data_IF_490351464217
#
_entry.id   IF_490351464217
#
_cell.length_a   1.000
_cell.length_b   1.000
_cell.length_c   1.000
_cell.angle_alpha   90.00
_cell.angle_beta   90.00
_cell.angle_gamma   90.00
#
_symmetry.space_group_name_H-M   'P 1'
#
loop_
_entity.id
_entity.type
_entity.pdbx_description
1 polymer ?
#
# COMPACT_ATOMS: atom_id res chain seq x y z
N UNK A 1 -12.17 -23.35 -18.89
CA UNK A 1 -11.89 -21.53 -18.94
C UNK A 1 -13.06 -21.41 -18.83
N UNK A 2 -13.71 -20.65 -18.67
CA UNK A 2 -15.13 -19.44 -18.87
C UNK A 2 -14.54 -18.47 -20.02
N UNK A 3 -15.21 -18.27 -21.23
CA UNK A 3 -14.91 -17.11 -21.79
C UNK A 3 -16.36 -15.95 -21.95
N UNK A 4 -15.77 -14.89 -21.12
CA UNK A 4 -16.39 -13.86 -20.76
C UNK A 4 -16.43 -12.59 -22.07
N UNK A 5 -17.38 -11.97 -22.60
CA UNK A 5 -17.40 -10.93 -22.76
C UNK A 5 -17.04 -9.65 -21.95
N UNK A 6 -15.91 -9.01 -22.80
CA UNK A 6 -15.57 -7.52 -22.11
C UNK A 6 -16.31 -6.74 -20.95
N UNK A 7 -17.48 -6.65 -21.23
CA UNK A 7 -18.45 -6.29 -20.74
C UNK A 7 -19.01 -7.16 -19.44
N UNK A 8 -18.94 -8.37 -19.76
CA UNK A 8 -19.38 -9.15 -18.81
C UNK A 8 -17.96 -9.66 -17.55
N UNK A 9 -16.86 -9.47 -18.18
CA UNK A 9 -15.80 -9.17 -16.98
C UNK A 9 -15.64 -8.15 -16.54
N UNK A 10 -16.00 -6.91 -17.00
CA UNK A 10 -15.60 -5.70 -16.14
C UNK A 10 -17.21 -5.55 -15.03
N UNK A 11 -18.20 -6.02 -15.33
CA UNK A 11 -19.19 -5.96 -14.46
C UNK A 11 -18.94 -7.19 -13.06
N UNK A 12 -18.21 -8.45 -13.78
CA UNK A 12 -18.04 -9.51 -12.57
C UNK A 12 -17.09 -8.43 -11.50
N UNK A 13 -15.79 -8.22 -12.57
CA UNK A 13 -14.76 -7.80 -11.54
C UNK A 13 -15.40 -6.04 -10.86
N UNK A 14 -16.38 -5.40 -11.20
CA UNK A 14 -16.70 -4.39 -9.98
C UNK A 14 -17.48 -5.13 -9.44
N UNK A 15 -18.75 -5.52 -9.32
CA UNK A 15 -19.06 -6.60 -7.95
C UNK A 15 -18.16 -7.54 -7.17
N UNK A 16 -17.48 -7.86 -7.62
CA UNK A 16 -16.59 -8.64 -7.11
C UNK A 16 -15.01 -8.03 -5.82
N UNK A 17 -15.15 -6.22 -6.36
CA UNK A 17 -14.52 -5.66 -5.79
C UNK A 17 -15.50 -4.82 -4.51
N UNK A 18 -16.75 -4.90 -5.26
CA UNK A 18 -18.13 -3.97 -4.30
C UNK A 18 -17.80 -5.07 -3.02
N UNK A 19 -17.98 -6.20 -3.28
CA UNK A 19 -18.05 -7.62 -1.89
C UNK A 19 -16.06 -7.93 -1.83
N UNK A 20 -15.32 -7.12 -1.62
CA UNK A 20 -14.39 -7.80 -1.54
C UNK A 20 -13.24 -8.85 -1.68
N UNK A 21 -13.55 -9.28 -2.96
CA UNK A 21 -13.68 -10.97 -2.94
C UNK A 21 -12.74 -10.93 -4.59
N UNK A 22 -12.12 -12.07 -4.74
CA UNK A 22 -12.08 -12.64 -6.03
C UNK A 22 -13.11 -12.42 -7.31
N UNK A 23 -12.51 -12.05 -8.70
CA UNK A 23 -13.92 -12.43 -9.25
C UNK A 23 -14.41 -14.23 -9.58
N UNK A 24 -13.23 -14.93 -9.45
CA UNK A 24 -13.13 -16.02 -8.89
C UNK A 24 -14.26 -16.60 -7.91
N UNK A 25 -13.98 -15.91 -6.70
CA UNK A 25 -14.85 -16.44 -5.61
C UNK A 25 -15.96 -15.66 -5.72
N UNK A 26 -16.09 -14.80 -6.20
CA UNK A 26 -17.71 -13.97 -6.33
C UNK A 26 -18.38 -14.75 -7.44
N UNK A 27 -17.80 -15.56 -8.32
CA UNK A 27 -18.58 -16.43 -9.45
C UNK A 27 -18.88 -17.66 -9.09
N UNK A 28 -18.08 -18.41 -7.94
CA UNK A 28 -18.25 -19.46 -6.98
C UNK A 28 -19.54 -19.30 -6.67
N UNK A 29 -19.70 -17.94 -5.64
CA UNK A 29 -20.60 -17.58 -4.29
C UNK A 29 -22.19 -17.62 -5.41
N UNK A 30 -22.13 -17.12 -6.61
CA UNK A 30 -23.15 -17.39 -7.75
C UNK A 30 -23.75 -18.29 -7.69
N UNK A 31 -22.80 -19.07 -8.45
CA UNK A 31 -23.05 -20.60 -8.67
C UNK A 31 -23.61 -21.69 -7.49
N UNK A 32 -22.74 -21.25 -6.49
CA UNK A 32 -22.86 -21.68 -5.20
C UNK A 32 -24.30 -21.49 -4.63
N UNK A 33 -25.11 -20.03 -4.86
CA UNK A 33 -26.43 -19.88 -4.12
C UNK A 33 -27.88 -20.35 -5.16
N UNK A 34 -27.25 -20.17 -5.99
CA UNK A 34 -28.22 -20.64 -7.75
C UNK A 34 -28.29 -22.37 -7.03
N UNK A 35 -27.28 -23.24 -7.00
CA UNK A 35 -27.24 -24.85 -7.06
C UNK A 35 -27.84 -24.80 -5.58
N UNK A 36 -27.96 -24.25 -4.29
CA UNK A 36 -27.70 -24.73 -3.02
C UNK A 36 -26.73 -25.32 -2.22
N UNK A 37 -25.20 -24.99 -2.87
CA UNK A 37 -24.66 -25.52 -2.34
C UNK A 37 -23.26 -24.51 -1.56
N UNK A 38 -22.67 -25.48 -1.08
CA UNK A 38 -21.59 -24.40 -0.14
C UNK A 38 -20.48 -23.84 -1.07
N UNK A 39 -20.26 -22.94 -1.40
CA UNK A 39 -19.02 -21.66 -2.62
C UNK A 39 -17.75 -22.16 -1.96
N UNK A 40 -17.71 -22.62 -1.00
CA UNK A 40 -16.09 -23.13 -0.53
C UNK A 40 -15.28 -22.34 -0.02
N UNK A 41 -14.01 -21.91 -0.33
CA UNK A 41 -13.19 -20.91 0.47
C UNK A 41 -13.31 -20.03 -0.11
N UNK A 42 -13.42 -18.34 0.95
CA UNK A 42 -13.24 -17.61 -0.14
C UNK A 42 -12.06 -16.99 0.12
N UNK A 43 -11.49 -16.17 -1.34
CA UNK A 43 -10.37 -15.56 -1.51
C UNK A 43 -10.25 -14.02 -1.76
N UNK A 44 -9.98 -13.30 -0.72
CA UNK A 44 -10.48 -11.94 -0.57
C UNK A 44 -9.31 -11.16 -1.23
N UNK A 45 -9.66 -10.43 -2.40
CA UNK A 45 -8.66 -9.66 -2.36
C UNK A 45 -8.27 -8.17 -1.67
N UNK A 46 -7.31 -8.24 -1.20
CA UNK A 46 -6.40 -7.12 -0.21
C UNK A 46 -6.30 -5.83 -1.26
N UNK A 47 -7.29 -5.24 -1.34
CA UNK A 47 -6.67 -4.25 -2.44
C UNK A 47 -6.89 -3.06 -1.20
N UNK A 48 -5.95 -2.48 -1.01
CA UNK A 48 -5.41 -1.55 0.38
C UNK A 48 -6.46 -0.21 -0.03
N UNK A 49 -6.90 0.46 0.75
CA UNK A 49 -7.81 1.00 0.45
C UNK A 49 -7.02 2.64 0.11
N UNK A 50 -7.57 3.68 -0.59
CA UNK A 50 -6.70 4.71 -0.92
C UNK A 50 -6.26 5.12 0.26
N UNK A 51 -6.76 5.83 0.96
CA UNK A 51 -6.09 6.54 2.18
C UNK A 51 -4.75 5.48 2.25
N UNK A 52 -4.71 4.19 2.77
CA UNK A 52 -3.88 3.18 3.01
C UNK A 52 -2.56 3.07 1.52
N UNK A 53 -2.98 3.34 0.45
CA UNK A 53 -2.17 3.52 -0.66
C UNK A 53 -1.34 5.03 -0.40
N UNK A 54 -2.41 6.39 -0.11
CA UNK A 54 -1.84 7.51 0.24
C UNK A 54 -0.38 7.83 1.21
N UNK A 55 -0.93 6.75 2.52
CA UNK A 55 -0.14 6.99 3.64
C UNK A 55 1.12 6.20 2.80
N UNK A 56 1.30 4.88 2.04
CA UNK A 56 2.21 4.13 2.07
C UNK A 56 2.61 4.79 0.60
N UNK A 57 2.74 5.82 -0.03
CA UNK A 57 3.26 6.89 -1.29
C UNK A 57 3.92 8.06 0.00
N UNK A 58 2.95 8.84 0.86
CA UNK A 58 4.28 9.48 1.72
C UNK A 58 5.29 8.98 2.25
N UNK A 59 5.00 7.96 2.57
CA UNK A 59 6.18 7.06 3.35
C UNK A 59 7.26 7.12 2.35
N UNK A 60 7.11 6.96 0.98
CA UNK A 60 7.85 6.68 0.19
C UNK A 60 8.61 8.09 0.39
N UNK A 61 7.68 8.85 -0.17
CA UNK A 61 9.03 10.72 -0.38
C UNK A 61 9.63 11.01 0.47
N UNK A 62 9.13 10.54 2.17
CA UNK A 62 9.90 10.96 3.36
C UNK A 62 10.64 9.97 3.56
N UNK A 63 11.18 8.72 2.91
CA UNK A 63 12.50 8.03 2.73
C UNK A 63 13.25 8.77 1.88
N UNK A 64 13.12 8.79 0.29
CA UNK A 64 13.46 9.98 -0.03
C UNK A 64 13.98 10.96 0.51
N UNK A 65 12.84 12.30 0.43
CA UNK A 65 13.63 12.84 1.38
C UNK A 65 14.69 12.45 2.09
N UNK A 66 14.50 11.68 3.59
CA UNK A 66 15.95 11.34 3.91
C UNK A 66 17.07 10.80 3.60
N UNK A 67 16.67 10.21 2.19
CA UNK A 67 17.75 9.66 1.51
C UNK A 67 18.73 11.22 1.25
N UNK A 68 18.00 11.65 0.62
CA UNK A 68 18.55 13.39 -0.41
C UNK A 68 19.01 14.03 1.03
N UNK A 69 18.76 14.16 2.27
CA UNK A 69 19.47 14.73 3.31
C UNK A 69 20.87 13.86 3.75
N UNK A 70 20.87 13.13 3.56
CA UNK A 70 22.21 12.26 4.00
C UNK A 70 23.13 12.97 2.97
N UNK A 71 22.68 12.24 1.09
CA UNK A 71 23.92 13.25 0.92
C UNK A 71 23.97 14.14 0.91
N UNK A 72 23.61 15.52 1.19
CA UNK A 72 23.42 16.89 1.53
C UNK A 72 24.34 16.87 2.66
N UNK A 73 24.40 15.93 3.82
CA UNK A 73 25.13 15.92 5.11
C UNK A 73 26.88 15.59 4.71
N UNK A 74 26.97 14.77 3.59
CA UNK A 74 27.70 14.38 2.82
C UNK A 74 28.89 15.56 2.09
N UNK A 75 27.64 16.16 1.60
CA UNK A 75 28.73 17.42 0.30
C UNK A 75 28.72 18.67 1.61
N UNK A 76 27.81 18.91 2.52
CA UNK A 76 28.26 19.53 3.05
C UNK A 76 29.36 19.88 3.88
N UNK A 77 29.74 18.68 4.70
CA UNK A 77 31.04 17.88 5.53
C UNK A 77 32.43 18.21 4.56
N UNK A 78 31.97 17.62 3.25
CA UNK A 78 33.20 17.38 2.32
C UNK A 78 33.84 18.91 1.77
N UNK A 79 32.64 19.81 1.90
CA UNK A 79 33.28 21.41 1.66
C UNK A 79 33.17 22.40 2.56
N UNK A 80 33.17 21.46 3.93
CA UNK A 80 33.67 22.55 5.10
C UNK A 80 32.70 23.20 5.46
N UNK A 81 31.58 23.23 5.27
CA UNK A 81 30.41 23.78 5.73
C UNK A 81 29.54 23.00 7.18
N UNK A 82 30.46 23.38 8.13
CA UNK A 82 30.43 23.07 9.27
C UNK A 82 28.61 23.09 10.08
N UNK A 83 28.20 24.48 9.67
CA UNK A 83 26.99 25.08 10.17
C UNK A 83 25.57 24.31 9.37
N UNK A 84 25.63 24.06 8.63
CA UNK A 84 24.45 23.32 7.45
C UNK A 84 24.58 21.71 7.75
N UNK A 85 26.09 21.17 7.84
CA UNK A 85 26.23 19.89 8.20
C UNK A 85 25.43 19.71 9.47
N UNK A 86 25.73 19.93 10.47
CA UNK A 86 25.52 20.00 11.68
C UNK A 86 23.85 20.15 12.28
N UNK A 87 23.22 21.25 10.88
CA UNK A 87 22.11 21.35 10.85
C UNK A 87 21.11 20.26 9.95
N UNK A 88 21.62 19.63 9.22
CA UNK A 88 21.12 18.68 8.48
C UNK A 88 21.20 17.36 9.17
N UNK A 89 22.53 16.91 9.53
CA UNK A 89 22.77 15.80 10.76
C UNK A 89 21.91 15.97 11.96
N UNK A 90 21.14 16.99 12.39
CA UNK A 90 20.08 16.78 13.22
C UNK A 90 18.47 16.52 12.51
N UNK A 91 18.80 17.09 11.33
CA UNK A 91 16.99 16.69 10.70
C UNK A 91 17.15 15.46 10.68
N UNK A 92 17.99 14.75 10.09
CA UNK A 92 17.85 13.35 10.14
C UNK A 92 16.58 12.44 10.48
N UNK A 93 17.61 12.35 11.82
CA UNK A 93 16.91 11.39 12.98
C UNK A 93 15.07 11.98 13.19
N UNK A 94 14.55 12.78 12.61
CA UNK A 94 13.37 13.04 12.73
C UNK A 94 12.56 12.44 11.04
N UNK A 95 13.48 12.99 10.15
CA UNK A 95 12.58 12.65 8.83
C UNK A 95 12.53 10.82 9.19
N UNK A 96 13.32 10.31 9.80
CA UNK A 96 13.13 8.69 9.93
C UNK A 96 12.35 8.18 10.82
N UNK A 97 11.99 8.67 12.00
CA UNK A 97 10.91 8.60 12.66
C UNK A 97 9.21 8.60 11.98
N UNK A 98 9.82 10.12 11.21
CA UNK A 98 8.29 10.08 10.53
C UNK A 98 7.91 9.16 9.44
N UNK A 99 9.31 8.76 8.72
CA UNK A 99 8.75 7.29 7.93
C UNK A 99 8.15 6.04 8.80
N UNK A 100 8.66 5.82 10.01
CA UNK A 100 8.66 4.56 10.56
C UNK A 100 7.14 4.76 11.04
N UNK A 101 6.59 6.27 11.18
CA UNK A 101 5.51 6.56 12.11
C UNK A 101 4.20 6.24 10.96
N UNK A 102 4.48 6.48 9.90
CA UNK A 102 3.61 6.50 8.86
C UNK A 102 3.58 4.78 8.30
N UNK A 103 4.72 4.22 8.35
CA UNK A 103 4.47 2.78 8.48
C UNK A 103 3.66 2.31 9.81
N UNK A 104 3.97 2.63 10.34
CA UNK A 104 2.79 1.92 11.50
C UNK A 104 1.32 2.70 11.94
N UNK A 105 1.02 3.52 11.16
CA UNK A 105 0.03 4.21 10.46
C UNK A 105 -0.41 3.29 9.55
N UNK A 106 -0.28 2.87 8.58
CA UNK A 106 -0.31 2.29 7.41
C UNK A 106 -0.75 0.52 8.00
N UNK A 107 0.20 -0.22 8.97
CA UNK A 107 -0.04 -1.51 9.55
C UNK A 107 -1.83 -1.22 10.61
N UNK A 108 -1.56 -0.27 10.90
CA UNK A 108 -3.06 -0.21 12.14
C UNK A 108 -4.16 -0.15 10.61
N UNK A 109 -3.89 0.78 9.74
CA UNK A 109 -5.73 0.75 8.89
C UNK A 109 -5.32 -0.32 8.21
N UNK A 110 -4.39 -1.42 8.08
CA UNK A 110 -4.21 -2.14 6.91
C UNK A 110 -3.18 -2.75 7.29
N UNK A 111 -4.05 -4.11 8.46
CA UNK A 111 -3.08 -4.92 9.10
C UNK A 111 -2.87 -6.24 7.96
N UNK A 112 -1.29 -6.69 7.55
CA UNK A 112 -0.72 -7.88 7.06
C UNK A 112 -2.11 -9.08 7.50
N UNK A 113 -2.62 -9.49 6.36
CA UNK A 113 -3.02 -10.56 6.61
C UNK A 113 -2.10 -11.52 7.12
N UNK A 114 -2.13 -12.55 8.06
CA UNK A 114 -1.22 -13.21 9.55
C UNK A 114 -1.45 -14.84 8.52
#
# INVERSE_FOLDING_TARGET
MVRLTPEQQSAVLSYAVADQISAATWLRHLIADELGVSSGPVTTWAHPPELVLEVAYLREVVAELGGAMVQAAVVTRRDGRAVEHEEIEALIPRIKSAALELDRIKEKLWPRAR
#
